data_IF_289000509904
#
_entry.id   IF_289000509904
#
_cell.length_a   1.000
_cell.length_b   1.000
_cell.length_c   1.000
_cell.angle_alpha   90.00
_cell.angle_beta   90.00
_cell.angle_gamma   90.00
#
_symmetry.space_group_name_H-M   'P 1'
#
loop_
_entity.id
_entity.type
_entity.pdbx_description
1 polymer ?
#
# COMPACT_ATOMS: atom_id res chain seq x y z
N UNK A 1 -10.91 -11.65 -34.88
CA UNK A 1 -9.81 -12.13 -33.48
C UNK A 1 -10.81 -12.08 -31.85
N UNK A 2 -10.58 -13.55 -31.78
CA UNK A 2 -11.08 -14.27 -30.41
C UNK A 2 -10.98 -13.13 -29.29
N UNK A 3 -12.03 -12.26 -28.96
CA UNK A 3 -12.27 -11.51 -27.80
C UNK A 3 -12.05 -12.48 -26.18
N UNK A 4 -11.67 -13.45 -26.69
CA UNK A 4 -12.11 -14.81 -25.67
C UNK A 4 -11.59 -14.81 -24.75
N UNK A 5 -12.00 -13.65 -23.65
CA UNK A 5 -11.66 -13.40 -22.19
C UNK A 5 -13.19 -13.88 -21.72
N UNK A 6 -12.24 -14.76 -20.50
CA UNK A 6 -13.62 -15.00 -19.58
C UNK A 6 -13.22 -14.05 -18.47
N UNK A 7 -14.73 -13.62 -17.79
CA UNK A 7 -14.42 -12.95 -16.19
C UNK A 7 -14.18 -14.50 -15.16
N UNK A 8 -13.46 -14.42 -14.47
CA UNK A 8 -12.37 -14.84 -13.78
C UNK A 8 -12.38 -14.78 -12.09
N UNK A 9 -12.62 -15.63 -11.37
CA UNK A 9 -12.60 -14.97 -9.73
C UNK A 9 -10.84 -14.86 -9.33
N UNK A 10 -10.66 -13.53 -9.07
CA UNK A 10 -9.43 -13.26 -8.62
C UNK A 10 -9.53 -12.32 -7.31
N UNK A 11 -7.57 -12.22 -6.79
CA UNK A 11 -7.79 -11.07 -5.66
C UNK A 11 -7.36 -9.61 -6.36
N UNK A 12 -8.45 -8.43 -5.98
CA UNK A 12 -8.29 -7.30 -6.74
C UNK A 12 -8.09 -6.31 -5.50
N UNK A 13 -6.76 -5.36 -5.62
CA UNK A 13 -6.86 -4.36 -5.07
C UNK A 13 -7.08 -2.99 -5.74
N UNK A 14 -7.79 -2.08 -5.16
CA UNK A 14 -8.03 -0.69 -5.95
C UNK A 14 -7.51 0.59 -5.54
N UNK A 15 -6.58 1.26 -5.77
CA UNK A 15 -5.51 1.92 -4.92
C UNK A 15 -5.63 3.74 -5.63
N UNK A 16 -5.77 4.63 -4.82
CA UNK A 16 -6.09 6.06 -5.31
C UNK A 16 -5.50 6.66 -4.48
N UNK A 17 -4.75 8.08 -5.16
CA UNK A 17 -3.92 8.73 -4.38
C UNK A 17 -5.03 10.29 -4.22
N UNK A 18 -4.71 10.38 -2.76
CA UNK A 18 -5.50 11.36 -2.10
C UNK A 18 -5.79 12.83 -2.77
N UNK A 19 -6.50 13.65 -2.91
CA UNK A 19 -6.05 14.85 -2.94
C UNK A 19 -5.54 15.43 -4.52
N UNK A 20 -5.06 14.41 -5.23
CA UNK A 20 -4.63 14.16 -6.67
C UNK A 20 -5.28 15.65 -7.50
N UNK A 21 -6.81 15.82 -7.87
CA UNK A 21 -7.09 16.52 -8.60
C UNK A 21 -6.66 18.00 -8.04
N UNK A 22 -6.48 18.37 -6.54
CA UNK A 22 -6.49 19.51 -6.09
C UNK A 22 -4.95 19.70 -6.51
N UNK A 23 -3.97 18.72 -6.79
CA UNK A 23 -2.52 18.99 -7.11
C UNK A 23 -2.26 19.28 -8.30
N UNK A 24 -3.57 18.55 -9.56
CA UNK A 24 -3.36 18.70 -10.82
C UNK A 24 -4.05 20.24 -11.50
N UNK A 25 -5.22 20.52 -10.48
CA UNK A 25 -5.09 21.83 -10.87
C UNK A 25 -4.36 22.97 -10.37
N UNK A 26 -3.77 22.67 -9.15
CA UNK A 26 -2.46 23.64 -9.09
C UNK A 26 -1.22 23.55 -10.06
N UNK A 27 -0.87 22.61 -10.74
CA UNK A 27 0.22 22.01 -11.55
C UNK A 27 -0.50 22.99 -13.04
N UNK A 28 -1.48 23.23 -13.13
CA UNK A 28 -1.99 23.76 -14.79
C UNK A 28 -1.82 25.42 -14.08
N UNK A 29 -2.41 25.72 -13.26
CA UNK A 29 -2.38 26.91 -12.95
C UNK A 29 -0.70 27.63 -12.33
N UNK A 30 0.44 26.91 -12.84
CA UNK A 30 1.85 26.87 -12.54
C UNK A 30 2.62 27.26 -11.45
N UNK A 31 2.10 26.39 -10.17
CA UNK A 31 2.49 26.42 -9.06
C UNK A 31 3.41 25.26 -9.00
N UNK A 32 4.49 25.46 -8.10
CA UNK A 32 5.55 24.53 -7.98
C UNK A 32 5.65 23.28 -8.25
N UNK A 33 4.23 22.66 -7.77
CA UNK A 33 4.22 21.57 -8.25
C UNK A 33 4.03 20.66 -10.35
N UNK A 34 5.23 20.53 -10.31
CA UNK A 34 5.58 20.84 -11.60
C UNK A 34 5.32 18.90 -11.75
N UNK A 35 4.70 19.35 -13.24
CA UNK A 35 4.17 17.79 -14.07
C UNK A 35 4.84 16.92 -13.63
N UNK A 36 5.77 17.02 -14.07
CA UNK A 36 7.11 15.74 -13.44
C UNK A 36 6.49 15.13 -12.26
N UNK A 37 6.54 16.01 -11.44
CA UNK A 37 6.27 15.30 -9.90
C UNK A 37 4.80 14.55 -10.05
N UNK A 38 3.94 14.81 -10.66
CA UNK A 38 2.57 14.04 -10.73
C UNK A 38 3.15 13.04 -11.28
N UNK A 39 3.42 12.74 -12.54
CA UNK A 39 3.70 11.72 -13.59
C UNK A 39 4.32 10.68 -12.84
N UNK A 40 5.32 11.52 -12.24
CA UNK A 40 6.47 10.02 -11.01
C UNK A 40 5.50 9.36 -9.98
N UNK A 41 4.46 10.39 -9.35
CA UNK A 41 4.16 9.93 -8.14
C UNK A 41 3.15 8.93 -8.94
N UNK A 42 2.08 9.08 -10.18
CA UNK A 42 1.74 8.23 -10.70
C UNK A 42 2.37 6.65 -11.32
N UNK A 43 3.85 6.84 -11.63
CA UNK A 43 4.56 5.70 -12.24
C UNK A 43 4.77 4.96 -10.43
N UNK A 44 4.46 5.12 -9.45
CA UNK A 44 4.62 4.55 -8.28
C UNK A 44 3.52 3.75 -8.08
N UNK A 45 2.83 3.76 -8.39
CA UNK A 45 1.32 3.32 -8.66
C UNK A 45 1.37 1.41 -9.28
N UNK A 46 2.10 1.57 -10.32
CA UNK A 46 2.41 0.46 -11.32
C UNK A 46 3.61 -0.28 -11.16
N UNK A 47 4.78 0.18 -10.21
CA UNK A 47 5.89 -0.70 -9.63
C UNK A 47 6.30 -1.52 -10.80
N UNK A 48 6.37 -0.92 -12.01
CA UNK A 48 6.67 -1.65 -13.42
C UNK A 48 7.78 -2.64 -13.39
N UNK A 49 8.93 -2.75 -12.34
CA UNK A 49 10.18 -3.07 -11.81
C UNK A 49 9.69 -4.43 -11.06
N UNK A 50 8.17 -4.88 -10.41
CA UNK A 50 7.81 -5.69 -9.93
C UNK A 50 7.11 -6.34 -10.66
N UNK A 51 6.41 -5.89 -11.79
CA UNK A 51 5.46 -6.71 -12.66
C UNK A 51 6.37 -6.84 -13.70
N UNK A 52 7.42 -6.80 -14.15
CA UNK A 52 8.33 -7.17 -15.04
C UNK A 52 9.02 -8.80 -14.29
N UNK A 53 9.22 -8.28 -13.05
CA UNK A 53 10.43 -9.14 -12.17
C UNK A 53 9.15 -10.26 -12.06
N UNK A 54 8.39 -10.31 -11.63
CA UNK A 54 6.79 -11.53 -11.85
C UNK A 54 6.77 -12.59 -13.12
N UNK A 55 6.82 -11.52 -14.10
CA UNK A 55 7.07 -11.91 -15.60
C UNK A 55 8.25 -12.57 -15.85
N UNK A 56 8.58 -12.55 -15.49
CA UNK A 56 10.22 -13.03 -16.16
C UNK A 56 10.60 -14.15 -14.58
N UNK A 57 10.60 -14.02 -13.51
CA UNK A 57 10.93 -14.67 -12.73
C UNK A 57 10.23 -15.64 -11.82
N UNK A 58 8.96 -14.84 -11.83
CA UNK A 58 7.22 -15.60 -11.03
C UNK A 58 7.53 -15.14 -9.88
N UNK A 59 6.74 -15.48 -8.76
CA UNK A 59 6.27 -14.56 -7.47
C UNK A 59 7.42 -14.77 -6.61
N UNK A 60 7.47 -13.01 -6.47
CA UNK A 60 8.69 -12.82 -5.91
C UNK A 60 8.51 -13.12 -3.81
N UNK A 61 7.73 -12.59 -3.73
CA UNK A 61 7.27 -13.00 -2.29
C UNK A 61 6.70 -14.13 -2.13
N UNK A 62 7.50 -14.97 -1.47
CA UNK A 62 7.09 -16.29 -0.83
C UNK A 62 7.06 -17.26 -2.50
N UNK A 63 8.48 -17.62 -2.89
CA UNK A 63 8.14 -18.06 -4.26
C UNK A 63 7.85 -19.43 -4.36
N UNK A 64 8.01 -20.20 -2.87
CA UNK A 64 7.98 -21.35 -2.87
C UNK A 64 6.55 -21.75 -2.62
N UNK A 65 5.84 -20.78 -1.99
CA UNK A 65 3.91 -20.87 -2.15
C UNK A 65 3.27 -21.54 -3.24
N UNK A 66 2.23 -21.99 -2.84
CA UNK A 66 1.23 -22.56 -3.93
C UNK A 66 0.96 -21.48 -4.62
N UNK A 67 0.98 -21.92 -6.32
CA UNK A 67 0.13 -20.98 -7.29
C UNK A 67 -0.17 -21.70 -8.41
N UNK A 68 -1.11 -21.12 -8.96
CA UNK A 68 -1.47 -21.82 -10.22
C UNK A 68 -1.03 -21.72 -11.87
N UNK A 69 -0.33 -20.15 -11.88
CA UNK A 69 0.08 -19.62 -12.61
C UNK A 69 1.54 -19.31 -12.00
N UNK A 70 2.37 -19.26 -12.89
CA UNK A 70 3.98 -19.20 -12.91
C UNK A 70 3.74 -17.36 -12.80
N UNK A 71 3.33 -16.73 -13.64
CA UNK A 71 2.70 -15.39 -13.51
C UNK A 71 1.67 -14.69 -12.54
N UNK A 72 1.48 -15.70 -12.26
CA UNK A 72 0.25 -15.60 -10.82
C UNK A 72 -0.95 -14.72 -11.52
N UNK A 73 -1.13 -14.83 -13.10
CA UNK A 73 -2.46 -14.21 -13.45
C UNK A 73 -2.04 -12.68 -13.51
N UNK A 74 -1.14 -11.60 -13.16
CA UNK A 74 -0.91 -10.79 -12.55
C UNK A 74 -1.51 -9.90 -13.61
N UNK A 75 -2.14 -8.91 -13.41
CA UNK A 75 -2.33 -7.71 -13.99
C UNK A 75 -2.24 -6.49 -13.42
N UNK A 76 -1.55 -4.80 -13.88
CA UNK A 76 -1.84 -4.08 -13.51
C UNK A 76 -2.52 -2.92 -14.63
N UNK A 77 -3.06 -2.61 -14.36
CA UNK A 77 -3.98 -1.14 -14.94
C UNK A 77 -3.79 -0.06 -14.28
N UNK A 78 -3.54 1.00 -14.83
CA UNK A 78 -3.60 2.64 -14.23
C UNK A 78 -4.24 3.82 -14.89
N UNK A 79 -5.71 4.22 -14.37
CA UNK A 79 -6.33 5.00 -14.89
C UNK A 79 -5.93 6.55 -14.47
N UNK A 80 -5.08 7.60 -14.06
CA UNK A 80 -5.15 8.69 -13.87
C UNK A 80 -3.86 8.25 -12.68
N UNK A 81 -4.66 8.75 -11.47
CA UNK A 81 -4.00 8.53 -10.17
C UNK A 81 -4.91 7.31 -9.32
N UNK A 82 -5.22 6.28 -10.12
CA UNK A 82 -5.70 5.06 -9.60
C UNK A 82 -5.15 3.90 -10.23
N UNK A 83 -5.14 3.04 -9.91
CA UNK A 83 -4.76 1.54 -9.87
C UNK A 83 -5.40 0.29 -9.74
N UNK A 84 -5.16 -0.08 -10.37
CA UNK A 84 -5.88 -1.81 -9.94
C UNK A 84 -4.99 -2.57 -10.64
N UNK A 85 -4.68 -3.66 -9.65
CA UNK A 85 -3.89 -4.81 -9.14
C UNK A 85 -4.88 -5.57 -8.73
N UNK A 86 -4.76 -7.02 -10.36
CA UNK A 86 -5.57 -8.19 -9.68
C UNK A 86 -4.71 -9.53 -10.43
N UNK A 87 -4.45 -10.29 -9.35
CA UNK A 87 -3.99 -11.81 -9.41
C UNK A 87 -4.77 -13.25 -9.14
N UNK A 88 -4.28 -14.03 -9.57
CA UNK A 88 -4.92 -15.05 -9.30
C UNK A 88 -5.29 -15.09 -7.77
N UNK A 89 -6.23 -16.35 -7.40
CA UNK A 89 -6.21 -16.51 -5.83
C UNK A 89 -5.77 -17.52 -5.95
N UNK A 90 -4.72 -17.63 -4.91
CA UNK A 90 -3.72 -18.68 -4.88
C UNK A 90 -2.43 -17.75 -3.16
N UNK A 91 -2.12 -18.35 -2.70
CA UNK A 91 -1.25 -18.34 -1.62
C UNK A 91 -0.04 -17.38 -2.32
N UNK A 92 0.49 -17.57 -2.92
CA UNK A 92 1.76 -16.63 -3.62
C UNK A 92 0.76 -15.53 -4.27
N UNK A 93 -0.56 -15.44 -4.86
CA UNK A 93 -1.30 -14.38 -4.99
C UNK A 93 -1.24 -13.47 -4.08
N UNK A 94 -1.95 -13.69 -2.94
CA UNK A 94 -2.42 -12.86 -1.80
C UNK A 94 -0.77 -12.20 -1.36
N UNK A 95 0.24 -12.92 -1.55
CA UNK A 95 1.60 -12.68 -0.92
C UNK A 95 1.80 -11.12 -1.18
N UNK A 96 1.96 -11.07 -3.07
CA UNK A 96 2.69 -10.39 -3.96
C UNK A 96 1.71 -9.14 -4.01
N UNK A 97 0.41 -9.88 -4.14
CA UNK A 97 -0.82 -8.72 -4.55
C UNK A 97 -0.56 -7.21 -2.82
N UNK A 98 -0.71 -7.80 -1.73
CA UNK A 98 -0.67 -7.30 -0.66
C UNK A 98 1.11 -6.81 -0.36
N UNK A 99 2.26 -6.95 -0.93
CA UNK A 99 3.10 -6.63 -1.12
C UNK A 99 3.34 -5.36 -2.34
N UNK A 100 2.77 -5.55 -3.20
CA UNK A 100 2.53 -4.49 -4.76
C UNK A 100 1.57 -3.15 -4.17
N UNK A 101 1.02 -3.19 -3.07
CA UNK A 101 0.21 -2.28 -2.34
C UNK A 101 0.85 -1.49 -1.50
N UNK A 102 1.49 -2.85 -0.62
CA UNK A 102 2.51 -1.89 0.71
C UNK A 102 3.77 -0.97 -0.22
N UNK A 103 4.24 -1.22 -0.98
CA UNK A 103 5.48 -0.86 -1.99
C UNK A 103 5.03 -0.08 -2.59
N UNK A 104 3.84 0.24 -3.46
CA UNK A 104 2.95 1.65 -3.53
C UNK A 104 2.67 2.87 -2.89
N UNK A 105 1.91 2.26 -1.54
CA UNK A 105 1.42 3.45 -0.63
C UNK A 105 2.72 3.81 -0.10
N UNK A 106 3.85 2.87 0.24
CA UNK A 106 5.06 3.34 0.90
C UNK A 106 6.12 4.32 0.02
N UNK A 107 5.52 4.00 -1.31
CA UNK A 107 6.82 4.95 -2.08
C UNK A 107 5.85 6.15 -2.70
N UNK A 108 4.67 6.19 -2.64
CA UNK A 108 3.79 7.16 -2.28
C UNK A 108 4.08 8.46 -1.02
N UNK A 109 4.04 7.96 -0.28
CA UNK A 109 4.25 8.30 1.69
C UNK A 109 5.52 8.91 1.47
N UNK A 110 6.41 8.51 0.90
CA UNK A 110 7.90 9.13 0.92
C UNK A 110 7.45 10.26 -0.21
N UNK A 111 6.79 10.43 -0.54
CA UNK A 111 6.86 11.83 -0.93
C UNK A 111 5.47 12.85 -0.58
N UNK A 112 5.28 12.40 0.28
CA UNK A 112 4.03 13.04 1.36
C UNK A 112 2.54 12.79 0.58
N UNK A 113 2.40 11.97 -0.39
CA UNK A 113 1.18 11.78 -0.99
C UNK A 113 0.40 10.61 -0.54
N UNK A 114 -0.89 10.92 0.05
CA UNK A 114 -1.40 9.67 1.31
C UNK A 114 -2.01 8.53 -0.14
N UNK A 115 -2.27 7.06 0.53
CA UNK A 115 -3.24 6.22 -0.76
C UNK A 115 -4.22 5.85 0.12
N UNK A 116 -5.77 5.75 -0.76
CA UNK A 116 -6.57 5.19 -0.44
C UNK A 116 -6.94 3.92 -0.72
N UNK A 117 -7.76 3.06 -0.46
CA UNK A 117 -7.95 1.46 -1.47
C UNK A 117 -8.62 0.98 -0.55
N UNK A 118 -8.85 -0.56 -1.42
CA UNK A 118 -9.68 -1.62 -1.01
C UNK A 118 -8.64 -2.93 -1.64
N UNK A 119 -8.97 -3.72 -0.91
CA UNK A 119 -8.26 -4.99 -1.13
C UNK A 119 -9.34 -6.08 -1.42
N UNK A 120 -10.14 -7.04 -2.21
CA UNK A 120 -11.52 -7.71 -1.80
C UNK A 120 -10.91 -8.96 -3.28
N UNK A 121 -12.08 -10.22 -2.82
CA UNK A 121 -11.80 -11.12 -3.60
C UNK A 121 -13.17 -10.82 -4.62
N UNK A 122 -13.10 -11.47 -5.71
CA UNK A 122 -14.30 -11.53 -7.01
C UNK A 122 -14.32 -11.74 -8.24
N UNK A 123 -14.77 -11.63 -9.12
CA UNK A 123 -14.85 -11.71 -10.57
C UNK A 123 -14.43 -10.25 -11.19
N UNK A 124 -13.56 -10.88 -12.74
CA UNK A 124 -12.81 -9.61 -12.75
C UNK A 124 -12.42 -10.51 -14.31
N UNK A 125 -12.57 -9.31 -15.52
CA UNK A 125 -12.22 -9.87 -16.64
C UNK A 125 -11.17 -8.46 -16.39
N UNK A 126 -10.13 -9.04 -16.48
CA UNK A 126 -8.51 -7.92 -16.39
C UNK A 126 -7.52 -8.45 -17.42
N UNK A 127 -7.47 -7.49 -18.80
CA UNK A 127 -6.13 -7.60 -19.57
C UNK A 127 -5.77 -6.76 -19.73
N UNK A 128 -4.51 -6.11 -19.73
CA UNK A 128 -3.56 -4.73 -20.13
C UNK A 128 -4.48 -4.16 -19.42
N UNK A 129 -5.10 -2.69 -20.58
CA UNK A 129 -5.74 -1.57 -19.95
C UNK A 129 -6.97 -1.80 -19.68
N UNK A 130 -7.98 -2.85 -20.00
CA UNK A 130 -9.29 -3.55 -20.06
C UNK A 130 -9.88 -4.17 -19.25
N UNK A 131 -10.40 -3.61 -17.78
CA UNK A 131 -10.98 -4.18 -16.82
C UNK A 131 -12.33 -4.07 -16.61
N UNK A 132 -13.35 -5.21 -16.28
CA UNK A 132 -14.83 -5.38 -16.38
C UNK A 132 -14.81 -6.24 -14.82
N UNK A 133 -16.04 -5.80 -14.30
CA UNK A 133 -16.53 -7.08 -13.57
C UNK A 133 -17.12 -6.43 -12.11
N UNK A 134 -17.85 -6.90 -11.31
CA UNK A 134 -18.34 -6.86 -9.68
C UNK A 134 -17.49 -7.02 -8.71
N UNK A 135 -16.12 -7.49 -9.14
CA UNK A 135 -14.98 -7.96 -8.09
C UNK A 135 -14.63 -6.00 -8.23
N UNK A 136 -13.99 -5.47 -9.32
CA UNK A 136 -13.28 -4.14 -10.07
C UNK A 136 -14.86 -2.83 -8.79
N UNK A 137 -15.87 -3.22 -10.03
CA UNK A 137 -17.46 -2.27 -8.84
C UNK A 137 -17.43 -2.32 -7.17
N UNK A 138 -16.92 -3.33 -6.89
CA UNK A 138 -16.76 -3.74 -5.39
C UNK A 138 -15.43 -2.95 -4.66
N UNK A 139 -14.62 -2.95 -5.26
CA UNK A 139 -13.10 -1.99 -4.95
C UNK A 139 -13.05 -1.04 -4.72
N UNK A 140 -14.25 -0.57 -5.99
CA UNK A 140 -14.47 0.86 -6.23
C UNK A 140 -14.93 1.67 -4.98
N UNK A 141 -16.26 0.66 -4.94
CA UNK A 141 -17.44 1.33 -3.86
C UNK A 141 -16.73 1.34 -2.50
N UNK A 142 -16.28 0.34 -1.95
CA UNK A 142 -15.46 0.09 -0.92
C UNK A 142 -14.27 0.96 -0.35
N UNK A 143 -13.79 1.86 -1.54
CA UNK A 143 -12.54 2.41 -1.05
C UNK A 143 -13.07 3.53 -0.26
N UNK A 144 -14.21 4.10 -1.46
CA UNK A 144 -14.86 5.56 -0.44
C UNK A 144 -15.13 5.52 0.95
N UNK A 145 -15.60 3.83 1.37
CA UNK A 145 -15.72 3.90 3.17
C UNK A 145 -14.47 3.44 3.53
N UNK A 146 -13.45 3.01 3.53
CA UNK A 146 -12.47 3.11 4.58
C UNK A 146 -12.70 3.97 5.75
N UNK A 147 -12.78 2.91 6.84
CA UNK A 147 -12.99 3.33 8.26
C UNK A 147 -12.22 3.12 9.07
N UNK A 148 -10.82 2.43 8.67
CA UNK A 148 -9.88 1.49 9.67
C UNK A 148 -9.21 2.79 10.56
N UNK A 149 -8.94 3.01 11.70
CA UNK A 149 -8.19 3.63 12.70
C UNK A 149 -9.32 4.81 12.95
N UNK A 150 -10.49 5.15 12.36
CA UNK A 150 -11.16 6.62 12.54
C UNK A 150 -11.61 6.90 14.31
N UNK A 151 -11.14 8.64 13.78
CA UNK A 151 -11.47 8.87 15.45
C UNK A 151 -12.91 9.98 15.29
N UNK A 152 -13.29 9.88 16.89
CA UNK A 152 -14.73 10.29 16.64
C UNK A 152 -14.75 11.79 16.01
N UNK A 153 -13.95 12.17 15.74
CA UNK A 153 -13.31 13.90 14.82
C UNK A 153 -13.26 13.90 13.60
N UNK A 154 -13.62 12.72 12.76
CA UNK A 154 -12.57 12.34 11.38
C UNK A 154 -14.15 12.38 10.64
N UNK A 155 -13.67 12.63 9.33
CA UNK A 155 -14.89 12.82 8.01
C UNK A 155 -14.71 11.46 7.33
N UNK A 156 -15.59 11.22 6.28
CA UNK A 156 -16.11 10.11 5.94
C UNK A 156 -15.23 9.11 6.06
N UNK A 157 -13.90 8.79 5.57
CA UNK A 157 -13.10 8.18 5.59
C UNK A 157 -11.45 8.81 5.49
N UNK A 158 -10.76 7.14 5.98
CA UNK A 158 -9.52 7.69 6.34
C UNK A 158 -7.93 7.41 4.59
N UNK A 159 -7.14 7.50 5.36
CA UNK A 159 -5.78 7.02 4.04
C UNK A 159 -5.26 5.77 3.74
N UNK A 160 -5.85 4.77 4.16
CA UNK A 160 -5.42 3.52 4.39
C UNK A 160 -6.11 2.39 3.46
N UNK A 161 -5.67 1.32 2.73
CA UNK A 161 -5.77 0.75 2.03
C UNK A 161 -6.49 -0.51 2.77
N UNK A 162 -7.73 -0.67 2.76
CA UNK A 162 -8.48 -1.46 3.43
C UNK A 162 -8.62 -3.21 2.85
N UNK A 163 -8.87 -4.49 3.86
CA UNK A 163 -8.42 -5.65 2.97
C UNK A 163 -9.81 -6.18 3.67
N UNK A 164 -10.69 -6.54 2.56
CA UNK A 164 -11.78 -7.40 2.87
C UNK A 164 -11.59 -8.53 3.34
N UNK A 165 -12.59 -8.97 4.71
CA UNK A 165 -12.92 -9.76 5.53
C UNK A 165 -12.63 -10.94 5.18
N UNK A 166 -12.99 -11.72 4.01
CA UNK A 166 -12.86 -12.92 3.20
C UNK A 166 -11.17 -13.20 2.74
N UNK A 167 -10.75 -12.04 2.37
CA UNK A 167 -9.28 -12.12 2.00
C UNK A 167 -8.42 -12.40 3.10
N UNK A 168 -8.78 -11.41 4.47
CA UNK A 168 -8.31 -11.63 5.33
C UNK A 168 -8.16 -13.15 6.58
N UNK A 169 -9.34 -14.12 5.76
CA UNK A 169 -10.37 -15.29 6.45
C UNK A 169 -8.93 -15.99 5.46
N UNK A 170 -8.85 -15.65 4.33
CA UNK A 170 -8.94 -16.57 3.38
C UNK A 170 -6.89 -16.71 3.29
N UNK A 171 -6.66 -15.55 4.48
CA UNK A 171 -5.08 -15.93 4.63
C UNK A 171 -4.41 -16.64 6.09
N UNK A 172 -5.95 -15.92 6.88
CA UNK A 172 -5.62 -16.75 8.19
C UNK A 172 -5.61 -18.68 8.29
N UNK A 173 -6.09 -18.93 7.09
CA UNK A 173 -6.97 -20.41 6.96
C UNK A 173 -5.54 -21.20 6.26
N UNK A 174 -4.79 -19.92 5.94
CA UNK A 174 -3.56 -20.90 4.92
C UNK A 174 -2.35 -21.01 5.88
N UNK A 175 -2.01 -22.47 5.51
CA UNK A 175 -0.86 -23.40 5.73
C UNK A 175 0.69 -22.74 5.93
N UNK A 176 0.96 -21.66 4.83
CA UNK A 176 2.21 -21.25 4.55
C UNK A 176 2.77 -20.40 5.03
N UNK A 177 4.01 -20.86 6.06
CA UNK A 177 4.27 -19.65 7.32
C UNK A 177 5.02 -18.27 6.58
N UNK A 178 5.03 -18.62 5.32
CA UNK A 178 5.71 -17.47 4.66
C UNK A 178 4.52 -16.25 4.44
N UNK A 179 3.58 -16.96 3.91
CA UNK A 179 2.54 -16.00 3.67
C UNK A 179 1.83 -15.69 4.56
N UNK A 180 1.57 -16.19 5.92
CA UNK A 180 1.23 -15.47 7.09
C UNK A 180 1.97 -14.40 7.64
N UNK A 181 3.42 -14.91 7.65
CA UNK A 181 4.48 -13.82 8.18
C UNK A 181 4.72 -12.53 7.21
N UNK A 182 4.15 -12.72 5.94
CA UNK A 182 3.90 -11.76 4.82
C UNK A 182 2.74 -10.87 5.23
N UNK A 183 2.08 -11.61 5.24
CA UNK A 183 0.74 -10.56 5.82
C UNK A 183 0.76 -10.08 7.07
N UNK A 184 1.10 -10.49 8.08
CA UNK A 184 1.44 -9.64 9.37
C UNK A 184 2.36 -8.68 9.19
N UNK A 185 3.27 -8.82 8.46
CA UNK A 185 4.25 -7.86 8.53
C UNK A 185 3.84 -6.57 7.57
N UNK A 186 2.75 -6.94 6.65
CA UNK A 186 2.73 -5.93 5.64
C UNK A 186 1.07 -5.32 6.16
N UNK A 187 0.31 -6.11 7.17
CA UNK A 187 -0.65 -5.48 7.45
C UNK A 187 -1.12 -4.80 9.19
N UNK A 188 -1.87 -3.77 9.25
CA UNK A 188 -2.12 -4.36 10.83
C UNK A 188 -3.95 -4.42 10.98
N UNK A 189 -4.57 -4.36 12.17
CA UNK A 189 -6.23 -4.32 12.22
C UNK A 189 -5.53 -3.45 13.73
N UNK A 190 -6.81 -2.98 13.89
CA UNK A 190 -7.92 -1.49 14.76
C UNK A 190 -9.04 -2.34 15.65
N UNK A 191 -8.82 -1.88 16.83
CA UNK A 191 -9.45 -2.24 17.98
C UNK A 191 -10.85 -2.96 17.46
N UNK A 192 -11.26 -2.77 16.36
CA UNK A 192 -12.93 -3.00 15.45
C UNK A 192 -12.54 -4.22 14.68
N UNK A 193 -11.46 -4.51 14.61
CA UNK A 193 -11.35 -5.59 13.76
C UNK A 193 -10.90 -5.51 12.17
N UNK A 194 -11.04 -4.32 12.00
CA UNK A 194 -10.99 -3.59 10.46
C UNK A 194 -9.65 -3.89 10.12
N UNK A 195 -9.14 -4.35 8.97
CA UNK A 195 -7.35 -5.10 8.36
C UNK A 195 -6.90 -4.05 6.92
N UNK A 196 -5.96 -3.29 7.71
CA UNK A 196 -5.63 -2.57 6.70
C UNK A 196 -3.83 -3.19 6.26
N UNK A 197 -3.70 -2.65 4.69
CA UNK A 197 -2.10 -2.09 4.59
C UNK A 197 -1.43 -1.47 5.73
N UNK A 198 -0.17 -1.67 6.11
CA UNK A 198 0.16 -0.16 7.19
C UNK A 198 1.66 -0.04 6.98
N UNK A 199 2.04 0.95 6.03
CA UNK A 199 3.25 0.70 5.46
C UNK A 199 4.55 1.36 6.23
N UNK A 200 3.91 1.49 7.40
CA UNK A 200 5.01 2.08 8.42
C UNK A 200 5.33 1.37 9.27
N UNK A 201 4.71 0.26 9.72
CA UNK A 201 4.05 -0.59 10.79
C UNK A 201 5.82 -1.51 11.17
N UNK A 202 6.56 -1.56 10.24
CA UNK A 202 8.01 -2.22 10.28
C UNK A 202 9.18 -1.53 10.13
N UNK A 203 8.89 -0.24 10.42
CA UNK A 203 10.36 0.72 10.46
C UNK A 203 11.23 0.18 11.46
N UNK A 204 10.67 -0.05 12.26
CA UNK A 204 11.41 -0.14 13.92
C UNK A 204 11.81 -1.49 14.10
N UNK A 205 11.18 -2.76 13.52
CA UNK A 205 11.29 -4.44 13.44
C UNK A 205 12.83 -4.55 12.05
N UNK A 206 12.48 -3.42 10.93
CA UNK A 206 13.48 -3.36 10.39
C UNK A 206 15.09 -3.05 10.34
N UNK A 207 15.21 -1.96 11.11
CA UNK A 207 15.77 -0.99 12.35
C UNK A 207 16.77 -2.06 13.06
N UNK A 208 15.48 -2.51 14.10
CA UNK A 208 15.93 -3.65 14.95
C UNK A 208 16.52 -4.86 14.17
N UNK A 209 16.84 -5.35 12.89
CA UNK A 209 17.23 -6.49 12.93
C UNK A 209 19.02 -6.42 12.10
N UNK A 210 19.77 -7.37 13.01
CA UNK A 210 21.16 -7.23 12.61
C UNK A 210 21.79 -8.13 13.20
N UNK A 211 22.48 -8.66 13.20
CA UNK A 211 23.63 -9.31 13.58
C UNK A 211 24.93 -9.21 14.31
N UNK A 212 24.95 -7.83 14.45
CA UNK A 212 25.75 -6.96 15.79
C UNK A 212 24.91 -5.61 16.31
N UNK A 213 25.44 -5.57 17.30
CA UNK A 213 25.12 -4.37 17.66
C UNK A 213 24.99 -3.03 17.12
N UNK A 214 26.32 -2.89 16.68
CA UNK A 214 27.00 -1.76 15.37
C UNK A 214 25.71 -1.70 14.65
N UNK A 215 25.22 -2.81 14.03
CA UNK A 215 24.79 -2.95 12.65
C UNK A 215 23.42 -2.43 13.08
N UNK A 216 22.82 -3.00 14.16
CA UNK A 216 21.66 -2.73 15.04
C UNK A 216 21.31 -0.98 14.80
N UNK A 217 22.46 -0.61 15.70
CA UNK A 217 22.91 0.92 15.60
C UNK A 217 22.60 1.98 14.35
N UNK A 218 23.28 1.24 13.46
CA UNK A 218 23.43 1.92 11.98
C UNK A 218 22.52 1.68 11.72
N UNK A 219 21.34 0.94 11.41
CA UNK A 219 20.10 0.79 11.11
C UNK A 219 19.21 1.30 11.73
N UNK A 220 18.82 1.65 13.25
CA UNK A 220 18.70 2.51 13.88
C UNK A 220 18.40 3.94 13.58
N UNK A 221 19.86 4.07 12.96
CA UNK A 221 20.08 5.77 12.56
C UNK A 221 19.65 6.01 11.16
N UNK A 222 19.59 5.13 10.34
CA UNK A 222 19.01 5.44 8.80
C UNK A 222 17.40 5.03 8.95
N UNK A 223 16.64 4.20 9.71
CA UNK A 223 15.26 4.54 9.69
C UNK A 223 14.82 5.73 10.20
N UNK A 224 15.38 6.29 11.63
CA UNK A 224 15.09 7.45 11.77
C UNK A 224 14.56 9.05 11.49
N UNK A 225 16.50 8.67 10.32
CA UNK A 225 16.13 9.83 9.54
C UNK A 225 15.22 8.98 8.03
N UNK A 226 14.71 8.20 7.67
CA UNK A 226 13.56 7.99 6.80
C UNK A 226 12.31 8.25 7.59
N UNK A 227 11.94 8.21 8.88
CA UNK A 227 10.70 8.54 9.46
C UNK A 227 10.89 10.09 9.81
N UNK A 228 11.54 10.78 9.76
CA UNK A 228 12.07 12.60 10.12
C UNK A 228 11.69 12.97 8.81
N UNK A 229 11.86 12.43 7.48
CA UNK A 229 12.20 13.00 6.15
C UNK A 229 10.17 12.45 6.07
N UNK A 230 9.97 11.61 6.36
CA UNK A 230 8.34 11.53 6.01
C UNK A 230 7.15 12.11 6.79
N UNK A 231 7.78 12.57 8.02
CA UNK A 231 7.28 13.47 8.78
C UNK A 231 6.79 15.26 8.16
N UNK A 232 8.40 15.40 8.04
CA UNK A 232 9.00 16.48 7.32
C UNK A 232 7.92 16.68 5.98
N UNK A 233 7.92 15.59 5.06
CA UNK A 233 7.02 15.72 3.83
C UNK A 233 5.84 15.89 3.58
N UNK A 234 5.13 15.20 4.64
CA UNK A 234 3.10 15.23 5.57
C UNK A 234 3.08 16.68 5.74
N UNK A 235 4.10 17.39 6.46
CA UNK A 235 3.70 18.21 6.48
C UNK A 235 4.23 20.14 5.79
N UNK A 236 5.23 19.62 4.38
CA UNK A 236 5.10 20.13 3.35
C UNK A 236 4.27 20.44 2.60
N UNK A 237 3.30 18.85 2.47
CA UNK A 237 2.18 18.98 1.44
C UNK A 237 1.00 19.18 2.01
N UNK A 238 0.55 19.61 3.62
CA UNK A 238 -0.56 19.89 4.18
C UNK A 238 -0.82 21.19 4.51
N UNK A 239 -0.68 22.43 3.62
CA UNK A 239 -1.51 23.26 3.74
C UNK A 239 -2.24 24.02 4.80
N UNK A 240 -1.63 24.78 5.73
CA UNK A 240 -2.29 24.76 6.74
C UNK A 240 -3.58 25.39 6.81
N UNK A 241 -4.40 26.02 5.56
CA UNK A 241 -5.44 26.03 5.28
C UNK A 241 -6.54 24.89 4.65
N UNK A 242 -5.68 23.62 4.54
CA UNK A 242 -6.43 22.54 4.36
C UNK A 242 -6.27 21.55 5.46
N UNK A 243 -7.85 21.44 6.02
CA UNK A 243 -7.92 20.88 7.03
C UNK A 243 -8.66 19.54 7.08
N UNK A 244 -9.25 19.01 5.50
CA UNK A 244 -9.11 17.47 5.54
C UNK A 244 -7.63 16.69 5.16
N UNK A 245 -6.71 17.44 4.23
CA UNK A 245 -5.56 17.08 4.06
C UNK A 245 -4.83 17.01 5.57
N UNK A 246 -4.73 18.20 6.24
CA UNK A 246 -4.28 17.76 8.02
C UNK A 246 -4.63 16.78 8.52
N UNK A 247 -5.95 16.40 8.77
CA UNK A 247 -7.03 15.73 9.24
C UNK A 247 -6.32 14.07 8.87
N UNK A 248 -6.19 14.20 7.63
CA UNK A 248 -5.79 12.41 6.91
C UNK A 248 -4.19 12.75 7.69
N UNK A 249 -3.51 13.80 7.32
CA UNK A 249 -1.90 13.29 7.38
C UNK A 249 -1.52 13.11 9.06
N UNK A 250 -3.00 13.32 9.92
CA UNK A 250 -2.65 13.44 11.25
C UNK A 250 -2.54 11.47 11.84
N UNK A 251 -3.20 10.74 11.41
CA UNK A 251 -2.82 9.10 11.22
C UNK A 251 -1.47 8.91 10.98
N UNK A 252 -0.82 9.22 9.67
CA UNK A 252 0.53 8.32 9.63
C UNK A 252 1.37 8.76 10.74
N UNK A 253 1.17 10.40 10.90
CA UNK A 253 2.38 11.23 12.03
C UNK A 253 2.10 11.13 13.16
N UNK A 254 1.05 9.90 13.83
CA UNK A 254 0.52 9.68 14.89
C UNK A 254 1.80 8.34 14.88
N UNK A 255 1.27 7.54 13.81
CA UNK A 255 1.99 5.91 13.79
C UNK A 255 3.66 6.11 13.36
N UNK A 256 4.41 7.40 12.84
CA UNK A 256 5.46 7.35 12.66
C UNK A 256 6.23 7.67 13.72
N UNK A 257 5.25 8.62 15.06
CA UNK A 257 6.15 9.13 15.92
C UNK A 257 5.87 7.90 16.70
N UNK A 258 5.06 6.87 16.96
CA UNK A 258 5.22 6.03 17.91
C UNK A 258 6.55 5.13 17.46
N UNK A 259 6.61 4.48 16.03
CA UNK A 259 8.26 3.92 15.53
C UNK A 259 8.91 4.84 15.79
N UNK A 260 9.27 6.25 15.61
CA UNK A 260 10.39 6.92 16.19
C UNK A 260 11.07 6.86 17.27
N UNK A 261 9.37 6.79 18.36
CA UNK A 261 9.93 6.86 19.65
C UNK A 261 10.67 5.34 20.25
N UNK A 262 9.78 4.37 19.56
CA UNK A 262 10.49 3.02 19.58
C UNK A 262 12.03 3.38 19.30
N UNK A 263 12.44 3.49 18.03
CA UNK A 263 13.60 3.65 17.52
C UNK A 263 14.42 4.86 18.53
N UNK A 264 14.19 5.70 18.97
CA UNK A 264 15.43 6.48 19.98
C UNK A 264 15.14 5.59 20.72
N UNK A 265 14.34 4.99 21.74
CA UNK A 265 14.76 4.89 22.92
C UNK A 265 15.63 3.43 23.15
N UNK A 266 15.59 2.37 21.76
CA UNK A 266 16.45 1.12 21.46
C UNK A 266 17.74 1.96 21.40
N UNK A 267 18.08 2.95 20.05
CA UNK A 267 19.32 3.36 19.97
C UNK A 267 19.74 4.17 21.96
N UNK A 268 19.00 4.60 22.34
CA UNK A 268 19.46 4.92 23.59
C UNK A 268 19.77 4.18 24.53
N UNK A 269 19.73 2.50 24.75
CA UNK A 269 19.86 1.42 25.30
C UNK A 269 21.05 0.80 24.74
N UNK A 270 21.41 0.96 23.54
CA UNK A 270 23.11 0.52 22.61
C UNK A 270 23.92 1.66 23.04
N UNK A 271 24.25 2.54 23.62
CA UNK A 271 24.79 3.23 24.60
C UNK A 271 25.40 3.24 26.23
#
# INVERSE_FOLDING_TARGET
>A
MDLGGSFKDKLIAFIDILGYKSKVEAAERGSKADLASLLEQCSKLRQPSHVEAISLHGPMICPDSKHVSRTLDYEVSQVSDSALVSVEVSPAGVANLLYHVSAAVGSLLRRGSMVRGYVCRGRIYHSGNMFLGTGYNNAVSQEKKVRAFRLPSDGPSTPFVEIDSAVVEYVKNETDPCVQEMFERLTASDAVGITVIHPVKRLFSMAASGFSLEQVERNLGVVIGWIERFLSELESQSPEHDSMANAKAKYYRRFLNEELEKCKRTRASLR
#
